data_IF_727171021736
#
_entry.id   IF_727171021736
#
_cell.length_a   1.000
_cell.length_b   1.000
_cell.length_c   1.000
_cell.angle_alpha   90.00
_cell.angle_beta   90.00
_cell.angle_gamma   90.00
#
_symmetry.space_group_name_H-M   'P 1'
#
loop_
_entity.id
_entity.type
_entity.pdbx_description
1 polymer ?
#
# COMPACT_ATOMS: atom_id res chain seq x y z
N UNK A 1 -1.16 -7.22 2.65
CA UNK A 1 -0.75 -5.90 1.79
C UNK A 1 -1.72 -5.53 0.34
N UNK A 2 -1.48 -6.34 -0.35
CA UNK A 2 -2.59 -6.76 -1.35
C UNK A 2 -4.13 -6.73 -1.07
N UNK A 3 -4.58 -7.15 -0.34
CA UNK A 3 -5.66 -6.56 -0.10
C UNK A 3 -6.32 -5.35 0.15
N UNK A 4 -5.25 -4.48 1.13
CA UNK A 4 -5.27 -2.95 1.13
C UNK A 4 -4.95 -2.23 0.04
N UNK A 5 -4.31 -2.46 -0.67
CA UNK A 5 -3.98 -1.81 -1.60
C UNK A 5 -5.14 -1.99 -3.04
N UNK A 6 -5.74 -3.47 -2.96
CA UNK A 6 -7.33 -3.49 -4.29
C UNK A 6 -8.12 -2.13 -3.95
N UNK A 7 -8.27 -2.57 -2.24
CA UNK A 7 -9.27 -1.55 -1.68
C UNK A 7 -9.18 -0.52 -1.93
N UNK A 8 -7.79 0.09 -1.77
CA UNK A 8 -7.29 1.42 -1.76
C UNK A 8 -7.22 2.21 -3.68
N UNK A 9 -6.88 1.56 -3.80
CA UNK A 9 -6.52 1.41 -5.53
C UNK A 9 -8.27 1.16 -6.54
N UNK A 10 -9.18 1.06 -5.76
CA UNK A 10 -10.72 0.76 -6.22
C UNK A 10 -10.49 -0.90 -7.09
N UNK A 11 -9.84 -1.98 -7.00
CA UNK A 11 -9.49 -2.64 -7.90
C UNK A 11 -9.98 -4.02 -7.32
N UNK A 12 -10.40 -5.10 -8.10
CA UNK A 12 -10.66 -6.14 -7.77
C UNK A 12 -9.91 -7.65 -7.82
N UNK A 13 -8.49 -7.47 -8.44
CA UNK A 13 -7.65 -8.36 -8.71
C UNK A 13 -6.58 -7.78 -8.71
N UNK A 14 -5.54 -8.73 -8.54
CA UNK A 14 -3.73 -7.97 -9.24
C UNK A 14 -3.67 -7.83 -10.47
N UNK A 15 -4.27 -8.53 -11.25
CA UNK A 15 -4.17 -7.53 -13.06
C UNK A 15 -5.00 -6.67 -13.22
N UNK A 16 -5.97 -6.18 -12.39
CA UNK A 16 -6.22 -4.70 -12.33
C UNK A 16 -5.17 -3.89 -11.88
N UNK A 17 -4.69 -4.56 -10.44
CA UNK A 17 -3.72 -3.71 -10.16
C UNK A 17 -2.43 -3.46 -11.29
N UNK A 18 -1.96 -4.33 -11.60
CA UNK A 18 -1.06 -4.42 -13.16
C UNK A 18 -1.47 -3.54 -14.16
N UNK A 19 -2.43 -3.91 -14.67
CA UNK A 19 -3.24 -2.23 -16.04
C UNK A 19 -3.19 -1.39 -15.44
N UNK A 20 -3.63 -1.22 -13.94
CA UNK A 20 -3.35 0.12 -13.36
C UNK A 20 -1.72 0.86 -13.00
N UNK A 21 -0.82 0.15 -13.43
CA UNK A 21 0.93 0.17 -13.67
C UNK A 21 1.14 0.05 -12.04
N UNK A 22 0.87 -0.32 -11.21
CA UNK A 22 0.73 -0.73 -9.90
C UNK A 22 1.67 -2.06 -9.76
N UNK A 23 3.08 -1.78 -9.09
CA UNK A 23 4.72 -2.53 -9.24
C UNK A 23 4.91 -2.76 -10.33
N UNK A 24 4.76 -2.09 -11.45
CA UNK A 24 4.79 -2.37 -13.37
C UNK A 24 6.55 -2.62 -12.91
N UNK A 25 7.79 -1.93 -12.06
CA UNK A 25 8.69 -1.51 -12.29
C UNK A 25 9.33 -1.81 -11.27
N UNK A 26 8.36 -2.61 -10.02
CA UNK A 26 8.98 -2.90 -8.91
C UNK A 26 8.95 -4.08 -7.94
N UNK A 27 9.44 -4.50 -7.37
CA UNK A 27 8.83 -5.70 -6.58
C UNK A 27 7.61 -5.19 -5.35
N UNK A 28 7.14 -5.65 -4.60
CA UNK A 28 6.44 -5.43 -3.56
C UNK A 28 7.47 -5.19 -2.21
N UNK A 29 7.37 -4.08 -1.56
CA UNK A 29 8.16 -4.16 -0.69
C UNK A 29 6.71 -3.10 0.60
N UNK A 30 7.87 -2.95 1.56
CA UNK A 30 7.31 -2.48 2.93
C UNK A 30 7.75 -0.71 2.67
N UNK A 31 7.38 0.36 2.64
CA UNK A 31 8.25 1.47 2.62
C UNK A 31 8.64 1.70 4.29
N UNK A 32 9.45 2.46 4.08
CA UNK A 32 10.46 3.02 5.23
C UNK A 32 9.66 4.30 5.58
N UNK A 33 8.71 4.92 5.18
CA UNK A 33 8.23 5.89 5.15
C UNK A 33 6.99 5.75 5.82
N UNK A 34 6.42 5.34 7.22
CA UNK A 34 5.00 5.17 7.67
C UNK A 34 5.23 6.39 8.81
N UNK A 35 3.75 6.40 9.30
CA UNK A 35 3.21 7.28 10.44
C UNK A 35 2.75 5.71 11.37
N UNK A 36 3.23 6.34 12.85
CA UNK A 36 2.29 5.05 13.96
C UNK A 36 1.16 6.22 14.26
N UNK A 37 -0.08 5.74 14.14
CA UNK A 37 -1.10 6.48 14.43
C UNK A 37 -1.92 5.54 16.08
N UNK A 38 -2.89 6.56 16.56
CA UNK A 38 -3.31 5.72 17.87
C UNK A 38 -3.14 4.10 17.62
N UNK A 39 -4.59 3.94 16.84
CA UNK A 39 -5.04 2.77 16.41
C UNK A 39 -4.59 1.88 15.17
N UNK A 40 -3.59 2.35 14.21
CA UNK A 40 -2.92 1.83 13.17
C UNK A 40 -1.78 2.38 13.12
N UNK A 41 -0.95 1.50 11.67
CA UNK A 41 0.56 2.11 11.08
C UNK A 41 -0.24 2.71 9.40
N UNK A 42 -0.03 4.04 8.73
CA UNK A 42 -0.20 4.35 8.10
C UNK A 42 1.40 4.26 6.77
N UNK A 43 1.36 3.28 5.69
CA UNK A 43 2.61 2.89 5.38
C UNK A 43 2.15 3.72 4.16
N UNK A 44 3.31 4.96 3.60
CA UNK A 44 3.02 5.55 2.37
C UNK A 44 4.08 5.53 1.68
N UNK A 45 3.47 5.49 0.42
CA UNK A 45 4.48 5.03 -1.15
C UNK A 45 4.49 6.33 -1.30
N UNK A 46 5.36 6.82 -1.63
CA UNK A 46 5.72 8.32 -3.11
C UNK A 46 5.26 8.36 -4.14
N UNK A 47 5.14 9.04 -5.04
CA UNK A 47 4.87 9.23 -6.25
C UNK A 47 6.22 8.20 -7.11
N UNK A 48 5.74 7.34 -8.10
CA UNK A 48 6.97 6.83 -8.68
C UNK A 48 7.05 5.46 -7.70
N UNK A 49 7.11 5.35 -6.83
CA UNK A 49 7.57 3.89 -5.67
C UNK A 49 6.84 2.67 -5.89
N UNK A 50 5.37 3.33 -6.44
CA UNK A 50 4.54 1.85 -6.80
C UNK A 50 3.71 1.47 -7.69
N UNK A 51 3.30 2.55 -8.35
CA UNK A 51 2.49 3.75 -9.51
C UNK A 51 2.49 4.87 -10.60
N UNK A 52 2.89 4.81 -11.51
CA UNK A 52 2.91 6.19 -12.22
C UNK A 52 2.57 7.27 -11.26
N UNK A 53 2.97 8.43 -11.88
CA UNK A 53 2.66 10.05 -10.59
C UNK A 53 1.55 10.52 -10.96
N UNK A 54 1.12 10.16 -11.80
CA UNK A 54 -0.33 10.29 -12.28
C UNK A 54 -1.47 9.50 -10.93
N UNK A 55 -1.31 8.83 -10.38
CA UNK A 55 -1.60 8.07 -8.98
C UNK A 55 -1.69 9.10 -8.00
N UNK A 56 -0.31 9.85 -7.94
CA UNK A 56 0.03 10.35 -6.59
C UNK A 56 0.49 9.48 -5.45
N UNK A 57 0.65 9.89 -4.30
CA UNK A 57 0.89 9.37 -3.10
C UNK A 57 -0.17 8.48 -2.72
N UNK A 58 0.27 7.38 -2.59
CA UNK A 58 -0.48 5.79 -2.10
C UNK A 58 -0.72 5.97 -0.26
N UNK A 59 -1.31 5.75 0.03
CA UNK A 59 -1.44 5.65 1.61
C UNK A 59 -2.49 4.10 1.95
N UNK A 60 -1.32 3.44 2.61
CA UNK A 60 -2.24 1.97 3.29
C UNK A 60 -2.00 2.48 4.47
N UNK A 61 -3.33 2.27 5.04
CA UNK A 61 -3.93 2.34 6.39
C UNK A 61 -3.99 1.06 7.54
N UNK A 62 -3.26 0.53 7.87
CA UNK A 62 -3.41 -0.78 8.56
C UNK A 62 -4.03 -0.84 10.34
N UNK A 63 -4.76 -1.40 10.55
CA UNK A 63 -5.51 -1.07 11.68
C UNK A 63 -4.63 -2.18 13.07
N UNK A 64 -4.24 -1.72 14.07
CA UNK A 64 -3.38 -2.15 14.92
C UNK A 64 -3.84 -4.02 15.49
N UNK A 65 -5.20 -3.95 15.40
CA UNK A 65 -5.64 -5.42 15.10
C UNK A 65 -5.19 -6.23 14.57
N UNK A 66 -4.19 -5.81 13.14
CA UNK A 66 -3.95 -6.34 11.88
C UNK A 66 -2.40 -6.45 12.71
N UNK A 67 -1.67 -5.86 13.03
CA UNK A 67 -0.37 -5.45 13.44
C UNK A 67 0.11 -6.29 14.34
N UNK A 68 -0.48 -6.43 15.83
CA UNK A 68 -0.82 -7.17 16.63
C UNK A 68 -0.26 -8.54 16.22
N UNK A 69 -0.98 -9.35 15.27
CA UNK A 69 -0.94 -10.28 15.16
C UNK A 69 0.91 -10.90 14.55
N UNK A 70 1.54 -9.62 14.33
CA UNK A 70 3.14 -9.52 13.47
C UNK A 70 4.06 -9.40 14.68
N UNK A 71 3.81 -8.35 15.36
CA UNK A 71 4.74 -7.85 16.10
C UNK A 71 4.96 -8.56 16.91
N UNK A 72 6.03 -9.18 17.83
CA UNK A 72 6.51 -9.58 19.35
C UNK A 72 7.12 -9.01 20.09
#
# INVERSE_FOLDING_TARGET
MDNLLLREAGCESRSELDRHGYFSETPMFVPDNFEIRKDSIAFIFNQYEIAPYSTGITTLVVPENDIRKIIR
#
